data_IF_412761633872
#
_entry.id   IF_412761633872
#
_cell.length_a   1.000
_cell.length_b   1.000
_cell.length_c   1.000
_cell.angle_alpha   90.00
_cell.angle_beta   90.00
_cell.angle_gamma   90.00
#
_symmetry.space_group_name_H-M   'P 1'
#
loop_
_entity.id
_entity.type
_entity.pdbx_description
1 polymer ?
#
# COMPACT_ATOMS: atom_id res chain seq x y z
N UNK A 1 -5.93 -28.19 0.08
CA UNK A 1 -6.33 -26.48 0.43
C UNK A 1 -6.11 -25.98 -0.85
N UNK A 2 -6.26 -24.98 -1.40
CA UNK A 2 -6.09 -23.98 -1.88
C UNK A 2 -5.61 -22.91 -1.00
N UNK A 3 -4.19 -22.79 -1.13
CA UNK A 3 -3.73 -21.42 0.34
C UNK A 3 -4.06 -20.74 0.01
N UNK A 4 -4.75 -20.08 1.17
CA UNK A 4 -4.98 -18.69 1.48
C UNK A 4 -4.32 -17.56 0.77
N UNK A 5 -4.51 -16.50 -0.28
CA UNK A 5 -3.81 -15.63 -0.59
C UNK A 5 -4.28 -14.31 -0.25
N UNK A 6 -4.17 -13.78 0.80
CA UNK A 6 -4.82 -12.60 1.47
C UNK A 6 -4.11 -12.61 2.94
N UNK A 7 -3.92 -11.05 3.30
CA UNK A 7 -2.97 -10.49 4.26
C UNK A 7 -3.68 -11.18 5.35
N UNK A 8 -4.98 -11.59 5.85
CA UNK A 8 -6.21 -11.63 6.89
C UNK A 8 -6.59 -12.63 6.83
N UNK A 9 -7.01 -13.72 7.77
CA UNK A 9 -8.32 -14.76 7.61
C UNK A 9 -9.11 -14.36 8.86
N UNK A 10 -10.37 -14.08 8.32
CA UNK A 10 -11.48 -14.01 9.45
C UNK A 10 -11.36 -14.97 10.77
N UNK A 11 -11.39 -14.69 11.97
CA UNK A 11 -11.39 -15.52 13.25
C UNK A 11 -12.42 -16.50 13.31
N UNK A 12 -12.12 -17.99 13.04
CA UNK A 12 -13.48 -18.86 12.71
C UNK A 12 -13.68 -18.85 14.35
N UNK A 13 -13.11 -18.56 15.49
CA UNK A 13 -13.89 -19.15 16.68
C UNK A 13 -14.48 -18.19 17.62
N UNK A 14 -15.90 -18.12 16.87
CA UNK A 14 -16.83 -17.26 17.54
C UNK A 14 -17.79 -16.99 17.50
N UNK A 15 -19.24 -17.36 18.20
CA UNK A 15 -20.76 -17.69 17.43
C UNK A 15 -20.68 -15.94 17.65
N UNK A 16 -21.36 -15.34 16.39
CA UNK A 16 -21.85 -13.96 15.99
C UNK A 16 -21.99 -13.00 16.91
N UNK A 17 -20.93 -12.65 17.78
CA UNK A 17 -20.44 -11.54 18.34
C UNK A 17 -19.32 -10.72 18.45
N UNK A 18 -18.07 -11.50 17.30
CA UNK A 18 -17.10 -11.41 16.94
C UNK A 18 -17.19 -9.83 16.46
N UNK A 19 -16.10 -8.46 16.63
CA UNK A 19 -16.55 -7.55 16.14
C UNK A 19 -15.45 -7.65 14.83
N UNK A 20 -15.55 -8.30 13.57
CA UNK A 20 -14.82 -8.44 12.78
C UNK A 20 -12.93 -8.88 12.86
N UNK A 21 -13.40 -9.57 14.18
CA UNK A 21 -11.23 -9.37 14.38
C UNK A 21 -11.23 -10.57 13.44
N UNK A 22 -9.86 -10.60 12.63
CA UNK A 22 -8.91 -10.93 11.77
C UNK A 22 -7.40 -11.05 12.43
N UNK A 23 -6.68 -11.97 11.93
CA UNK A 23 -6.00 -12.71 11.88
C UNK A 23 -5.37 -12.75 10.65
N UNK A 24 -3.71 -12.14 11.45
CA UNK A 24 -2.27 -12.19 10.27
C UNK A 24 -2.44 -13.10 9.49
N UNK A 25 -2.12 -13.19 8.55
CA UNK A 25 -1.37 -14.50 7.41
C UNK A 25 0.37 -14.13 7.18
N UNK A 26 1.19 -15.03 6.56
CA UNK A 26 2.41 -14.65 6.25
C UNK A 26 2.50 -13.54 5.29
N UNK A 27 1.43 -13.43 4.51
CA UNK A 27 1.30 -12.30 3.67
C UNK A 27 1.08 -10.83 4.31
N UNK A 28 0.99 -10.84 5.24
CA UNK A 28 0.97 -9.63 6.34
C UNK A 28 2.20 -9.06 6.64
N UNK A 29 3.02 -9.79 7.30
CA UNK A 29 4.13 -9.92 8.22
C UNK A 29 5.44 -8.82 6.99
N UNK A 30 5.89 -8.29 7.55
CA UNK A 30 6.91 -7.03 7.46
C UNK A 30 8.83 -7.67 7.03
N UNK A 31 9.08 -7.60 6.95
CA UNK A 31 10.93 -7.27 6.23
C UNK A 31 11.35 -6.40 7.67
N UNK A 32 11.09 -5.40 8.05
CA UNK A 32 11.18 -4.55 9.04
C UNK A 32 12.02 -5.06 10.36
N UNK A 33 11.19 -6.23 10.83
CA UNK A 33 11.04 -6.62 12.26
C UNK A 33 10.53 -7.82 12.13
N UNK A 34 10.93 -9.28 12.53
CA UNK A 34 9.92 -10.38 12.92
C UNK A 34 8.76 -9.76 13.75
N UNK A 35 7.84 -10.69 13.64
CA UNK A 35 6.05 -10.38 14.29
C UNK A 35 5.89 -8.87 14.07
N UNK A 36 6.02 -8.34 13.03
CA UNK A 36 5.23 -7.13 12.95
C UNK A 36 4.36 -7.33 11.27
N UNK A 37 3.69 -6.65 11.32
CA UNK A 37 2.70 -6.08 9.96
C UNK A 37 3.43 -5.40 8.87
N UNK A 38 3.37 -5.32 7.62
CA UNK A 38 3.66 -4.54 6.50
C UNK A 38 2.53 -3.59 6.15
N UNK A 39 3.11 -2.24 5.84
CA UNK A 39 1.78 -1.51 5.35
C UNK A 39 1.17 -1.27 4.49
N UNK A 40 0.80 -2.18 3.56
CA UNK A 40 -0.13 -2.46 2.73
C UNK A 40 -1.18 -3.38 3.55
N UNK A 41 -1.00 -4.57 4.61
CA UNK A 41 -1.66 -4.96 5.24
C UNK A 41 -2.61 -4.00 6.05
N UNK A 42 -2.03 -3.26 6.39
CA UNK A 42 -2.49 -2.42 7.77
C UNK A 42 -3.69 -1.72 7.04
N UNK A 43 -3.21 -0.86 5.78
CA UNK A 43 -3.71 0.03 5.17
C UNK A 43 -5.18 -0.39 4.47
N UNK A 44 -5.12 -2.09 3.78
CA UNK A 44 -5.68 -2.59 3.65
C UNK A 44 -6.95 -3.04 4.05
N UNK A 45 -6.60 -3.25 5.08
CA UNK A 45 -7.40 -3.87 6.39
C UNK A 45 -8.47 -2.23 6.73
N UNK A 46 -7.79 -1.41 6.77
CA UNK A 46 -8.48 -0.09 7.37
C UNK A 46 -8.94 0.44 5.83
N UNK A 47 -9.07 0.45 4.50
CA UNK A 47 -9.38 0.67 3.40
C UNK A 47 -10.80 -0.33 3.17
N UNK A 48 -10.66 -1.76 3.88
CA UNK A 48 -11.44 -2.70 3.50
C UNK A 48 -12.53 -2.28 4.62
N UNK A 49 -12.29 -1.70 5.55
CA UNK A 49 -13.27 -1.57 6.57
C UNK A 49 -14.34 -0.49 6.93
N UNK A 50 -13.57 0.40 6.07
CA UNK A 50 -14.03 1.80 6.27
C UNK A 50 -14.93 1.77 4.97
N UNK A 51 -14.65 1.47 4.09
CA UNK A 51 -15.58 0.89 2.61
C UNK A 51 -16.95 0.23 2.79
N UNK A 52 -16.76 -1.00 3.72
CA UNK A 52 -17.69 -1.79 3.96
C UNK A 52 -18.78 -1.09 5.13
N UNK A 53 -18.20 -0.47 5.98
CA UNK A 53 -19.19 -0.33 7.14
C UNK A 53 -20.00 1.70 6.85
N UNK A 54 -19.46 2.10 6.00
CA UNK A 54 -19.68 3.74 5.73
C UNK A 54 -19.85 3.75 3.93
N UNK A 55 -19.65 3.00 3.25
CA UNK A 55 -19.68 3.28 1.76
C UNK A 55 -21.39 3.44 1.85
N UNK A 56 -21.59 4.29 0.76
CA UNK A 56 -22.96 4.88 0.38
C UNK A 56 -23.17 4.66 -1.09
N UNK A 57 -24.49 3.87 -1.69
CA UNK A 57 -24.24 4.43 -3.31
C UNK A 57 -24.51 6.06 -3.81
N UNK A 58 -24.33 6.00 -4.80
CA UNK A 58 -23.70 7.35 -5.56
C UNK A 58 -22.53 8.32 -4.74
N UNK A 59 -22.07 7.76 -3.75
CA UNK A 59 -20.89 7.91 -2.97
C UNK A 59 -19.04 7.47 -3.44
N UNK A 60 -18.32 7.88 -3.86
CA UNK A 60 -17.23 6.77 -4.47
C UNK A 60 -15.99 7.19 -3.02
N UNK A 61 -15.21 6.78 -3.04
CA UNK A 61 -14.05 6.53 -2.10
C UNK A 61 -13.24 7.87 -2.56
N UNK A 62 -13.25 9.32 -2.06
CA UNK A 62 -11.98 10.12 -3.33
C UNK A 62 -10.90 10.65 -2.47
N UNK A 63 -10.69 10.38 -0.84
CA UNK A 63 -9.38 10.36 0.04
C UNK A 63 -9.62 9.42 0.76
N UNK A 64 -8.04 8.89 1.10
CA UNK A 64 -7.90 8.23 1.81
C UNK A 64 -6.62 8.00 2.69
N UNK A 65 -6.55 8.91 4.37
CA UNK A 65 -5.75 8.45 4.51
C UNK A 65 -5.21 7.96 6.15
N UNK A 66 -4.09 7.51 6.12
CA UNK A 66 -3.86 6.78 7.44
C UNK A 66 -2.69 6.91 8.38
N UNK A 67 -3.03 7.22 9.58
CA UNK A 67 -1.66 7.58 10.32
C UNK A 67 -0.87 6.57 11.37
N UNK A 68 -0.33 5.84 10.52
CA UNK A 68 0.70 4.63 11.52
C UNK A 68 1.38 4.74 12.59
N UNK A 69 0.99 5.06 13.95
CA UNK A 69 1.65 5.62 15.10
C UNK A 69 2.37 5.07 15.77
N UNK A 70 2.74 3.33 15.86
CA UNK A 70 2.46 2.37 16.49
C UNK A 70 2.60 1.25 15.71
N UNK A 71 3.75 0.89 15.90
CA UNK A 71 3.88 -1.07 14.91
C UNK A 71 3.13 -1.62 15.60
N UNK A 72 2.27 -2.34 14.35
CA UNK A 72 1.31 -3.47 14.34
C UNK A 72 2.01 -4.72 14.22
N UNK A 73 1.40 -5.37 15.04
CA UNK A 73 1.95 -7.11 15.23
C UNK A 73 1.47 -8.18 15.08
N UNK A 74 2.05 -9.25 14.48
CA UNK A 74 1.53 -10.38 14.53
C UNK A 74 0.48 -10.70 15.66
N UNK A 75 -0.92 -10.29 15.57
CA UNK A 75 -1.60 -10.77 16.38
C UNK A 75 -3.06 -10.53 16.30
N UNK A 76 -3.90 -10.63 17.14
CA UNK A 76 -5.78 -10.51 16.34
C UNK A 76 -5.88 -9.12 16.23
N UNK A 77 -6.53 -8.49 15.26
CA UNK A 77 -6.75 -6.94 14.89
C UNK A 77 -7.57 -6.80 14.88
N UNK A 78 -8.48 -5.72 14.96
CA UNK A 78 -9.95 -4.96 14.40
C UNK A 78 -10.06 -3.58 14.14
N UNK A 79 -11.06 -3.30 13.65
CA UNK A 79 -11.35 -1.93 13.48
C UNK A 79 -12.62 -1.46 14.62
N UNK A 80 -12.21 -0.03 14.83
CA UNK A 80 -13.50 0.85 15.49
C UNK A 80 -13.99 1.97 14.65
N UNK A 81 -14.69 2.23 13.79
CA UNK A 81 -15.00 3.17 13.06
C UNK A 81 -16.44 4.11 13.58
N UNK A 82 -16.50 5.50 13.00
CA UNK A 82 -17.39 6.23 13.33
C UNK A 82 -18.08 7.14 12.03
N UNK A 83 -18.64 7.70 11.77
CA UNK A 83 -19.34 8.93 10.69
C UNK A 83 -18.93 10.01 11.67
N UNK A 84 -18.05 11.18 10.78
CA UNK A 84 -17.67 11.98 11.14
C UNK A 84 -18.17 13.20 10.41
N UNK A 85 -19.12 12.66 9.58
CA UNK A 85 -19.90 14.14 8.95
C UNK A 85 -20.97 12.83 8.16
N UNK A 86 -21.94 12.90 7.36
CA UNK A 86 -22.75 12.80 6.32
C UNK A 86 -23.66 13.82 5.88
N UNK A 87 -23.01 14.51 4.63
CA UNK A 87 -23.55 15.61 3.66
C UNK A 87 -24.13 15.33 2.46
N UNK A 88 -25.04 16.03 1.79
CA UNK A 88 -25.60 15.92 0.44
C UNK A 88 -24.05 15.56 -0.35
N UNK A 89 -23.44 15.86 -0.15
CA UNK A 89 -21.93 15.94 -1.47
C UNK A 89 -20.81 15.26 -1.03
N UNK A 90 -20.28 15.31 0.35
CA UNK A 90 -19.18 14.51 1.18
C UNK A 90 -19.96 13.94 2.25
N UNK A 91 -18.95 12.45 2.42
CA UNK A 91 -18.82 12.04 3.83
C UNK A 91 -17.53 11.88 4.07
N UNK A 92 -17.69 11.99 5.30
CA UNK A 92 -15.96 11.72 6.14
C UNK A 92 -16.45 10.25 7.29
N UNK A 93 -15.69 9.54 7.30
CA UNK A 93 -15.37 8.46 8.17
C UNK A 93 -13.83 8.41 8.52
N UNK A 94 -13.65 8.04 9.98
CA UNK A 94 -12.84 8.01 10.40
C UNK A 94 -12.76 6.12 10.90
N UNK A 95 -11.84 5.58 10.81
CA UNK A 95 -11.73 4.22 11.26
C UNK A 95 -10.21 4.16 12.24
N UNK A 96 -10.43 3.46 13.63
CA UNK A 96 -9.07 2.89 14.50
C UNK A 96 -9.00 1.52 13.79
N UNK A 97 -7.68 1.19 13.78
CA UNK A 97 -6.94 0.18 13.68
C UNK A 97 -6.41 -0.70 14.94
N UNK A 98 -7.08 -1.27 15.74
CA UNK A 98 -6.72 -1.32 16.90
C UNK A 98 -6.41 -3.51 17.41
N UNK A 99 -5.30 -3.65 17.94
CA UNK A 99 -5.29 -4.49 18.21
C UNK A 99 -4.81 -4.87 20.12
N UNK A 100 -4.89 -6.40 20.12
CA UNK A 100 -5.27 -6.82 21.55
C UNK A 100 -3.40 -6.55 21.82
N UNK A 101 -3.21 -6.39 23.03
CA UNK A 101 -1.66 -6.25 23.25
C UNK A 101 -1.36 -7.48 23.93
N UNK A 102 0.09 -7.68 24.01
CA UNK A 102 0.91 -9.16 24.37
C UNK A 102 0.79 -8.68 25.98
N UNK A 103 0.06 -9.07 26.85
CA UNK A 103 0.94 -8.66 28.19
C UNK A 103 1.98 -9.13 28.64
N UNK A 104 2.60 -8.51 29.20
CA UNK A 104 4.32 -8.08 29.15
C UNK A 104 3.72 -8.96 30.11
N UNK A 105 5.23 -10.08 30.29
CA UNK A 105 5.49 -11.34 30.82
C UNK A 105 6.12 -10.52 31.83
N UNK A 106 6.66 -9.34 32.31
CA UNK A 106 6.94 -8.75 33.58
C UNK A 106 6.36 -8.96 34.89
N UNK A 107 4.90 -8.66 34.51
CA UNK A 107 3.89 -8.76 35.63
C UNK A 107 3.09 -9.52 35.89
N UNK A 108 3.89 -10.92 36.43
CA UNK A 108 2.81 -12.07 36.18
C UNK A 108 1.72 -12.55 37.64
N UNK A 109 1.87 -11.22 37.97
CA UNK A 109 0.79 -10.78 39.05
C UNK A 109 -0.71 -10.52 39.37
N UNK A 110 -1.42 -9.82 38.15
CA UNK A 110 -2.46 -9.26 37.57
C UNK A 110 -3.71 -10.45 36.91
N UNK A 111 -4.79 -11.29 38.05
CA UNK A 111 -5.54 -12.35 37.24
C UNK A 111 -6.94 -11.33 36.74
N UNK A 112 -6.35 -10.30 35.54
CA UNK A 112 -7.60 -9.94 34.71
C UNK A 112 -6.59 -9.94 32.91
N UNK A 113 -7.47 -11.13 32.71
CA UNK A 113 -6.71 -11.19 31.49
C UNK A 113 -7.35 -10.85 29.95
N UNK A 114 -7.82 -9.45 30.63
CA UNK A 114 -8.28 -8.76 29.27
C UNK A 114 -7.34 -8.26 28.81
N UNK A 115 -6.12 -8.72 27.76
CA UNK A 115 -5.63 -7.93 27.01
C UNK A 115 -5.81 -6.38 26.50
N UNK A 116 -5.36 -5.50 27.27
CA UNK A 116 -5.09 -3.83 26.67
C UNK A 116 -5.71 -4.20 25.16
N UNK A 117 -6.50 -3.05 25.26
CA UNK A 117 -6.72 -2.74 23.56
C UNK A 117 -5.53 -1.51 23.30
N UNK A 118 -5.13 -2.19 22.51
CA UNK A 118 -4.00 -0.87 21.52
C UNK A 118 -4.48 -0.50 20.47
N UNK A 119 -4.38 0.90 20.12
CA UNK A 119 -4.52 1.55 18.28
C UNK A 119 -3.31 1.59 18.20
N UNK A 120 -3.12 1.34 17.17
CA UNK A 120 -1.42 1.25 16.01
C UNK A 120 -2.12 2.28 14.96
N UNK A 121 -2.75 2.26 14.32
CA UNK A 121 -3.31 3.44 13.24
C UNK A 121 -4.76 4.04 13.49
N UNK A 122 -4.80 4.78 12.64
CA UNK A 122 -6.52 5.84 12.50
C UNK A 122 -6.30 6.35 10.92
N UNK A 123 -7.77 6.14 10.54
CA UNK A 123 -7.54 6.39 8.72
C UNK A 123 -9.00 7.19 9.31
N UNK A 124 -9.00 8.38 8.01
CA UNK A 124 -9.80 9.19 7.36
C UNK A 124 -10.06 8.81 6.29
N UNK A 125 -11.53 8.57 5.83
CA UNK A 125 -11.93 8.24 4.65
C UNK A 125 -12.90 9.57 4.34
N UNK A 126 -12.79 10.21 2.93
CA UNK A 126 -13.81 10.69 2.26
C UNK A 126 -14.09 10.29 0.73
N UNK A 127 -15.54 10.30 1.22
CA UNK A 127 -16.51 9.62 0.17
C UNK A 127 -16.74 11.20 -0.60
N UNK A 128 -17.07 11.32 -1.73
CA UNK A 128 -17.49 12.14 -2.49
C UNK A 128 -18.74 12.05 -3.05
N UNK A 129 -19.98 12.56 -3.41
CA UNK A 129 -21.27 12.45 -4.49
C UNK A 129 -19.93 12.39 -6.12
N UNK A 130 -20.61 11.37 -6.53
CA UNK A 130 -20.21 11.60 -7.96
C UNK A 130 -21.21 12.54 -8.68
N UNK A 131 -20.88 13.01 -9.87
CA UNK A 131 -21.27 13.63 -11.05
C UNK A 131 -20.50 14.46 -11.83
N UNK A 132 -21.33 15.00 -13.18
CA UNK A 132 -20.63 15.55 -14.27
C UNK A 132 -19.39 16.01 -14.49
N UNK A 133 -18.45 16.21 -14.61
CA UNK A 133 -17.07 17.32 -14.38
C UNK A 133 -17.81 18.92 -15.29
N UNK A 134 -17.30 20.07 -14.50
CA UNK A 134 -17.53 20.96 -14.52
C UNK A 134 -17.26 21.69 -16.25
N UNK A 135 -17.90 22.80 -16.52
CA UNK A 135 -17.65 23.08 -17.69
C UNK A 135 -16.23 23.34 -18.18
N UNK A 136 -15.53 24.18 -19.17
CA UNK A 136 -14.45 24.98 -19.11
C UNK A 136 -13.25 23.41 -19.67
N UNK A 137 -12.22 24.46 -20.36
CA UNK A 137 -10.69 23.45 -19.80
C UNK A 137 -9.60 23.96 -18.56
N UNK A 138 -9.26 22.50 -18.06
CA UNK A 138 -8.43 22.91 -17.13
C UNK A 138 -6.72 22.29 -17.78
N UNK A 139 -5.52 22.72 -16.97
CA UNK A 139 -4.70 22.20 -17.14
C UNK A 139 -4.30 21.09 -16.56
N UNK A 140 -3.39 19.94 -17.51
CA UNK A 140 -3.48 18.91 -17.26
C UNK A 140 -1.59 18.49 -17.30
N UNK A 141 -0.64 17.79 -17.15
CA UNK A 141 0.02 17.68 -17.80
C UNK A 141 0.13 17.19 -18.69
N UNK A 142 0.66 17.61 -19.92
CA UNK A 142 0.75 17.16 -21.32
C UNK A 142 1.17 15.50 -21.58
N UNK A 143 0.46 14.65 -22.55
CA UNK A 143 0.42 13.02 -22.56
C UNK A 143 2.35 12.54 -22.70
N UNK A 144 3.20 13.25 -23.10
CA UNK A 144 4.40 13.06 -23.41
C UNK A 144 5.20 13.63 -22.38
N UNK A 145 4.49 13.98 -20.83
CA UNK A 145 5.44 14.06 -19.84
C UNK A 145 4.84 12.77 -18.86
N UNK A 146 3.94 12.41 -19.50
CA UNK A 146 3.68 10.66 -18.35
C UNK A 146 4.67 9.66 -19.04
N UNK A 147 5.35 9.61 -18.01
CA UNK A 147 6.61 8.28 -18.30
C UNK A 147 6.20 6.76 -18.07
N UNK A 148 4.83 7.13 -16.86
CA UNK A 148 4.85 5.44 -16.62
C UNK A 148 3.84 4.40 -17.68
N UNK A 149 4.88 3.33 -18.15
CA UNK A 149 4.07 2.40 -18.98
C UNK A 149 4.20 0.54 -18.79
N UNK A 150 2.94 0.26 -17.71
CA UNK A 150 3.30 -0.85 -17.97
C UNK A 150 4.03 -1.76 -18.18
N UNK A 151 4.18 -3.07 -17.89
CA UNK A 151 5.01 -4.50 -18.51
C UNK A 151 4.37 -4.80 -19.69
N UNK A 152 4.92 -5.15 -20.91
CA UNK A 152 4.29 -5.09 -22.29
C UNK A 152 4.08 -7.08 -22.36
N UNK A 153 4.82 -7.55 -21.49
CA UNK A 153 5.21 -8.89 -21.82
C UNK A 153 3.99 -9.33 -21.08
N UNK A 154 3.19 -10.67 -21.49
CA UNK A 154 2.56 -11.07 -20.70
C UNK A 154 2.52 -11.60 -19.37
N UNK A 155 1.64 -11.49 -18.11
CA UNK A 155 1.75 -11.62 -17.05
C UNK A 155 0.47 -12.83 -16.76
N UNK A 156 1.16 -14.24 -16.28
CA UNK A 156 0.48 -15.26 -16.00
C UNK A 156 -1.02 -15.15 -15.18
N UNK A 157 -2.21 -15.71 -15.51
CA UNK A 157 -3.21 -15.07 -14.59
C UNK A 157 -3.17 -15.45 -13.56
N UNK A 158 -2.20 -16.55 -12.91
CA UNK A 158 -1.82 -17.00 -11.45
C UNK A 158 -1.09 -16.22 -10.49
N UNK A 159 -0.23 -15.31 -11.43
CA UNK A 159 0.94 -14.79 -10.90
C UNK A 159 0.56 -13.20 -10.90
N UNK A 160 0.95 -13.23 -9.21
CA UNK A 160 0.64 -12.19 -8.40
C UNK A 160 2.26 -11.24 -8.11
N UNK A 161 3.07 -11.97 -8.31
CA UNK A 161 4.00 -11.73 -8.12
C UNK A 161 4.40 -9.75 -8.33
N UNK A 162 4.60 -8.80 -7.98
CA UNK A 162 5.02 -7.16 -8.23
C UNK A 162 6.17 -7.31 -9.35
N UNK A 163 6.37 -6.56 -10.31
CA UNK A 163 7.29 -6.16 -11.31
C UNK A 163 7.90 -4.57 -10.98
N UNK A 164 9.43 -4.41 -10.71
CA UNK A 164 10.13 -3.27 -10.59
C UNK A 164 10.78 -2.97 -11.79
N UNK A 165 10.90 -1.22 -11.70
CA UNK A 165 11.72 -0.31 -13.12
C UNK A 165 12.14 0.77 -12.44
N UNK A 166 13.59 1.08 -12.88
CA UNK A 166 13.69 2.41 -12.38
C UNK A 166 14.65 2.79 -13.56
N UNK A 167 14.40 4.43 -13.62
CA UNK A 167 15.53 5.49 -14.83
C UNK A 167 17.07 4.91 -15.30
N UNK A 168 17.71 4.02 -14.40
CA UNK A 168 18.96 3.23 -14.55
C UNK A 168 18.27 2.44 -15.28
N UNK A 169 19.63 2.14 -16.31
CA UNK A 169 19.48 1.07 -17.68
C UNK A 169 20.05 0.11 -16.48
N UNK A 170 19.48 -1.33 -17.39
CA UNK A 170 20.41 -2.37 -16.42
C UNK A 170 21.77 -2.94 -16.42
N UNK A 171 22.33 -3.22 -15.29
CA UNK A 171 23.92 -3.13 -15.18
C UNK A 171 24.86 -3.88 -16.36
N UNK A 172 25.11 -3.23 -17.47
CA UNK A 172 26.03 -4.49 -18.50
C UNK A 172 25.48 -4.60 -19.84
N UNK A 173 23.71 -3.41 -20.16
CA UNK A 173 23.32 -2.64 -20.92
C UNK A 173 24.51 -1.80 -21.45
N UNK A 174 25.22 -1.65 -22.63
CA UNK A 174 25.60 -0.14 -22.99
C UNK A 174 24.38 1.17 -23.45
N UNK A 175 24.89 2.18 -23.32
CA UNK A 175 24.14 3.51 -23.42
C UNK A 175 23.15 3.10 -24.76
N UNK A 176 24.16 2.93 -25.70
CA UNK A 176 23.72 2.69 -27.31
C UNK A 176 22.70 1.20 -27.11
N UNK A 177 22.51 0.55 -26.65
CA UNK A 177 21.26 -0.45 -26.53
C UNK A 177 20.27 -0.24 -25.50
N UNK A 178 20.63 0.45 -24.33
CA UNK A 178 19.29 1.03 -23.58
C UNK A 178 18.64 1.52 -24.72
N UNK A 179 17.51 1.34 -23.90
CA UNK A 179 15.82 2.20 -25.52
C UNK A 179 16.31 3.74 -25.57
N UNK A 180 16.55 3.84 -27.02
CA UNK A 180 17.13 5.38 -27.00
C UNK A 180 16.07 6.45 -26.56
N UNK A 181 16.71 7.51 -25.86
CA UNK A 181 16.52 8.86 -25.43
C UNK A 181 14.88 9.15 -26.57
N UNK A 182 14.01 9.82 -26.11
CA UNK A 182 12.86 9.87 -26.26
C UNK A 182 11.79 8.85 -26.95
N UNK A 183 11.60 8.13 -26.27
CA UNK A 183 9.82 7.61 -26.38
C UNK A 183 10.17 6.21 -25.37
N UNK A 184 10.86 5.19 -24.58
CA UNK A 184 10.79 4.26 -24.11
C UNK A 184 10.74 4.51 -22.42
N UNK A 185 9.75 4.76 -21.56
CA UNK A 185 9.27 5.73 -20.78
C UNK A 185 9.71 4.85 -19.48
N UNK A 186 10.27 3.43 -19.69
CA UNK A 186 10.28 2.49 -18.19
C UNK A 186 11.57 1.95 -18.54
N UNK A 187 12.67 2.16 -17.74
CA UNK A 187 13.87 0.41 -17.98
C UNK A 187 12.81 -0.80 -17.61
N UNK A 188 13.69 -1.91 -17.84
CA UNK A 188 13.49 -2.94 -17.53
C UNK A 188 12.52 -3.20 -16.53
N UNK A 189 11.30 -4.36 -16.82
CA UNK A 189 10.66 -4.76 -16.15
C UNK A 189 11.00 -6.05 -15.16
N UNK A 190 11.01 -6.25 -14.11
CA UNK A 190 11.42 -7.88 -13.41
C UNK A 190 10.77 -7.92 -11.98
N UNK A 191 10.99 -8.98 -11.50
CA UNK A 191 10.59 -9.30 -9.91
C UNK A 191 11.90 -9.14 -9.31
N UNK A 192 13.31 -8.53 -9.59
CA UNK A 192 14.70 -8.83 -8.78
C UNK A 192 14.78 -7.21 -7.99
N UNK A 193 14.40 -7.12 -7.06
CA UNK A 193 14.91 -5.51 -6.44
C UNK A 193 15.69 -5.78 -6.14
N UNK A 194 16.83 -6.56 -5.97
CA UNK A 194 18.35 -5.74 -5.77
C UNK A 194 18.43 -5.09 -6.98
N UNK A 195 18.43 -5.74 -8.43
CA UNK A 195 18.29 -4.85 -9.99
C UNK A 195 18.31 -3.44 -9.61
N UNK A 196 17.41 -3.07 -8.81
CA UNK A 196 16.88 -1.60 -8.89
C UNK A 196 17.28 -0.90 -7.82
N UNK A 197 18.11 -1.51 -7.41
CA UNK A 197 18.61 -1.02 -5.74
C UNK A 197 19.89 0.34 -6.30
N UNK A 198 19.20 1.60 -6.66
CA UNK A 198 19.96 2.36 -7.53
C UNK A 198 19.32 3.97 -6.80
N UNK A 199 20.51 5.04 -7.32
CA UNK A 199 19.39 6.52 -7.65
C UNK A 199 18.69 6.53 -8.52
N UNK A 200 17.90 5.82 -9.65
CA UNK A 200 16.81 6.03 -10.04
C UNK A 200 15.55 6.38 -9.52
N UNK A 201 14.86 7.30 -10.64
CA UNK A 201 13.47 7.36 -10.38
C UNK A 201 12.60 5.36 -10.14
N UNK A 202 11.90 5.64 -9.07
CA UNK A 202 11.15 4.22 -9.31
C UNK A 202 9.77 4.15 -9.23
N UNK A 203 9.49 2.46 -10.18
CA UNK A 203 8.57 2.00 -10.47
C UNK A 203 7.73 0.41 -10.06
N UNK A 204 6.94 0.60 -9.69
CA UNK A 204 6.22 -0.95 -9.67
C UNK A 204 5.45 -0.93 -10.36
N UNK A 205 4.56 -2.20 -10.76
CA UNK A 205 3.78 -2.66 -11.10
C UNK A 205 2.97 -3.89 -10.13
N UNK A 206 1.92 -3.76 -9.67
CA UNK A 206 1.54 -4.72 -8.09
C UNK A 206 0.02 -5.45 -8.42
N UNK A 207 -0.54 -6.63 -7.97
CA UNK A 207 -1.42 -7.01 -7.90
C UNK A 207 -1.92 -7.34 -6.44
N UNK A 208 -2.49 -6.27 -6.15
CA UNK A 208 -2.71 -5.88 -4.58
C UNK A 208 -3.96 -7.61 -4.21
N UNK A 209 -3.32 -7.89 -2.91
CA UNK A 209 -3.84 -9.15 -2.22
C UNK A 209 -5.50 -8.29 -1.73
N UNK A 210 -6.44 -9.51 -1.38
CA UNK A 210 -7.20 -9.45 -0.53
C UNK A 210 -6.80 -9.13 1.01
N UNK A 211 -7.85 -7.67 1.36
CA UNK A 211 -7.73 -7.87 2.46
C UNK A 211 -7.56 -9.17 3.66
N UNK A 212 -9.20 -9.38 3.43
CA UNK A 212 -9.47 -10.97 3.77
C UNK A 212 -9.43 -12.17 3.03
N UNK A 213 -9.61 -13.28 3.97
CA UNK A 213 -9.54 -14.33 3.13
C UNK A 213 -10.87 -14.30 2.67
N UNK A 214 -11.29 -15.18 1.24
CA UNK A 214 -12.57 -15.37 0.90
C UNK A 214 -12.96 -13.96 0.70
N UNK A 215 -12.54 -12.83 0.77
CA UNK A 215 -13.53 -11.57 0.63
C UNK A 215 -12.72 -11.32 -1.44
N UNK A 216 -13.97 -10.68 -1.91
CA UNK A 216 -13.46 -9.84 -3.22
C UNK A 216 -12.97 -8.40 -3.19
N UNK A 217 -11.84 -8.29 -3.56
CA UNK A 217 -10.81 -6.97 -3.51
C UNK A 217 -11.65 -5.84 -4.44
N UNK A 218 -12.27 -4.68 -3.77
CA UNK A 218 -12.76 -3.33 -4.39
C UNK A 218 -11.96 -3.10 -5.03
N UNK A 219 -12.11 -1.67 -6.40
CA UNK A 219 -11.24 -1.25 -6.96
C UNK A 219 -10.41 0.05 -5.91
N UNK A 220 -11.13 0.00 -4.71
CA UNK A 220 -10.76 1.01 -3.86
C UNK A 220 -9.82 0.33 -3.02
N UNK A 221 -9.84 -0.86 -2.38
CA UNK A 221 -9.00 -1.32 -1.23
C UNK A 221 -7.41 -1.83 -2.09
N UNK A 222 -7.60 -2.03 -3.63
CA UNK A 222 -6.55 -2.25 -4.38
C UNK A 222 -5.75 -0.85 -4.70
N UNK A 223 -6.42 0.01 -4.91
CA UNK A 223 -6.06 2.24 -4.84
C UNK A 223 -5.28 2.03 -3.68
N UNK A 224 -5.57 1.32 -2.89
CA UNK A 224 -5.02 1.92 -1.34
C UNK A 224 -4.05 0.80 -1.07
N UNK A 225 -4.09 -0.12 -1.20
CA UNK A 225 -2.90 -1.37 -0.66
C UNK A 225 -1.90 -1.14 -1.90
N UNK A 226 -2.35 -0.81 -3.28
CA UNK A 226 -1.07 -0.50 -4.08
C UNK A 226 0.00 1.00 -3.52
N UNK A 227 -1.30 1.82 -3.12
CA UNK A 227 -0.92 3.72 -3.10
C UNK A 227 -0.18 3.29 -1.86
N UNK A 228 -0.17 2.58 -0.85
CA UNK A 228 1.06 2.47 0.12
C UNK A 228 2.47 2.03 -0.20
N UNK A 229 2.55 1.38 -1.31
CA UNK A 229 3.81 1.29 -2.28
C UNK A 229 4.81 2.88 -2.68
N UNK A 230 3.89 4.11 -2.28
CA UNK A 230 4.19 4.92 -2.56
C UNK A 230 6.08 5.35 -1.16
N UNK A 231 5.57 4.59 -0.47
CA UNK A 231 6.71 4.85 0.40
C UNK A 231 7.98 3.84 0.18
N UNK A 232 7.55 2.60 -0.82
CA UNK A 232 8.61 2.22 -1.02
C UNK A 232 9.22 2.63 -2.63
N UNK A 233 8.87 3.52 -3.49
CA UNK A 233 8.98 3.94 -4.49
C UNK A 233 9.70 5.23 -4.59
N UNK A 234 9.40 5.80 -3.65
CA UNK A 234 10.23 7.08 -2.97
C UNK A 234 11.39 6.62 -2.18
N UNK A 235 11.47 6.23 -0.92
CA UNK A 235 12.57 6.25 0.02
C UNK A 235 13.41 4.89 -0.50
N UNK A 236 13.47 4.19 -1.78
CA UNK A 236 14.60 2.88 -2.21
C UNK A 236 15.21 3.58 -2.93
N UNK A 237 16.55 3.63 -1.80
CA UNK A 237 17.71 4.49 -2.85
C UNK A 237 18.94 3.11 -3.36
N UNK A 238 19.89 3.31 -3.05
CA UNK A 238 21.02 2.79 -4.00
C UNK A 238 21.82 1.82 -2.60
N UNK A 239 21.57 1.97 -1.40
CA UNK A 239 21.71 1.65 -0.25
C UNK A 239 20.50 0.25 0.26
N UNK A 240 19.28 0.54 -0.40
CA UNK A 240 18.30 -0.20 0.37
C UNK A 240 17.39 0.87 0.76
N UNK A 241 16.12 0.52 1.46
CA UNK A 241 15.43 0.99 1.85
C UNK A 241 15.92 1.75 3.32
N UNK A 242 16.29 3.48 3.35
CA UNK A 242 16.39 3.78 4.91
C UNK A 242 15.73 5.14 5.61
N UNK A 243 14.35 4.69 4.93
CA UNK A 243 13.24 5.64 5.75
C UNK A 243 12.21 4.43 5.96
N UNK A 244 11.32 4.85 6.66
CA UNK A 244 9.96 4.35 7.27
C UNK A 244 8.78 4.93 7.31
N UNK A 245 8.10 4.68 6.31
CA UNK A 245 6.55 5.79 6.19
C UNK A 245 5.96 5.93 8.00
N UNK A 246 5.05 6.96 8.51
CA UNK A 246 4.59 7.17 9.56
C UNK A 246 2.88 7.51 9.10
N UNK A 247 2.39 7.94 7.36
CA UNK A 247 1.54 7.53 6.97
C UNK A 247 1.18 7.32 5.91
N UNK A 248 0.39 7.63 5.34
CA UNK A 248 0.04 7.65 3.75
C UNK A 248 -1.76 8.02 3.18
N UNK A 249 -1.25 9.19 2.58
CA UNK A 249 -2.50 9.27 1.87
C UNK A 249 -2.55 9.26 0.20
N UNK A 250 -3.88 8.60 0.04
CA UNK A 250 -4.18 8.13 -1.62
C UNK A 250 -5.27 9.53 -2.21
N UNK A 251 -5.38 9.99 -3.13
CA UNK A 251 -6.45 10.82 -3.83
C UNK A 251 -6.26 9.89 -4.64
N UNK A 252 -8.22 10.05 -5.33
CA UNK A 252 -8.46 9.23 -6.53
C UNK A 252 -9.77 10.03 -7.06
N UNK A 253 -9.36 10.51 -7.84
CA UNK A 253 -10.13 10.92 -9.10
C UNK A 253 -11.11 10.27 -10.00
N UNK A 254 -10.80 8.57 -9.67
CA UNK A 254 -11.56 7.81 -10.28
C UNK A 254 -10.73 6.03 -9.57
N UNK A 255 -11.39 5.46 -9.49
CA UNK A 255 -11.29 3.96 -8.99
C UNK A 255 -10.22 3.14 -10.62
N UNK A 256 -9.26 2.58 -9.76
CA UNK A 256 -8.87 1.74 -10.86
C UNK A 256 -9.49 0.44 -11.50
N UNK A 257 -9.21 0.23 -12.88
CA UNK A 257 -9.77 -0.78 -13.20
C UNK A 257 -8.45 -1.35 -13.86
N UNK A 258 -9.10 -3.28 -13.92
CA UNK A 258 -8.50 -4.44 -13.76
C UNK A 258 -7.82 -4.89 -12.30
N UNK A 259 -6.73 -5.76 -12.48
CA UNK A 259 -6.52 -6.16 -11.04
C UNK A 259 -5.43 -5.99 -10.98
N UNK A 260 -4.24 -4.87 -11.44
CA UNK A 260 -3.29 -4.73 -11.53
C UNK A 260 -3.20 -3.07 -11.59
N UNK A 261 -2.28 -2.64 -10.79
CA UNK A 261 -2.14 -1.09 -9.97
C UNK A 261 -0.42 -0.95 -10.85
N UNK A 262 -0.23 0.14 -10.96
CA UNK A 262 1.27 1.09 -11.09
C UNK A 262 1.56 1.68 -9.91
N UNK A 263 2.63 2.27 -9.79
CA UNK A 263 3.14 3.33 -8.99
C UNK A 263 4.50 3.70 -9.25
N UNK A 264 4.31 5.06 -9.75
CA UNK A 264 5.55 5.78 -10.31
C UNK A 264 5.84 7.09 -8.75
N UNK A 265 6.94 7.18 -8.78
CA UNK A 265 7.80 8.34 -7.36
C UNK A 265 7.60 9.39 -8.72
N UNK A 266 7.29 10.44 -8.11
CA UNK A 266 6.99 11.76 -8.80
C UNK A 266 7.96 12.69 -8.10
N UNK A 267 8.19 12.70 -6.77
CA UNK A 267 9.36 13.30 -6.20
C UNK A 267 9.35 12.99 -4.70
N UNK A 268 11.11 12.98 -4.22
CA UNK A 268 11.60 12.85 -2.90
C UNK A 268 12.41 13.64 -2.19
N UNK A 269 11.86 14.67 -0.80
CA UNK A 269 12.65 15.44 -0.54
C UNK A 269 13.18 14.96 0.67
N UNK A 270 14.05 15.34 1.16
CA UNK A 270 14.81 14.95 2.61
C UNK A 270 15.20 15.88 3.37
N UNK A 271 15.60 16.22 4.82
CA UNK A 271 15.89 16.53 5.24
C UNK A 271 16.47 16.43 7.09
N UNK A 272 17.36 16.77 7.50
CA UNK A 272 17.65 16.04 9.13
C UNK A 272 17.16 14.77 9.52
N UNK A 273 17.03 14.02 8.35
CA UNK A 273 16.66 12.61 8.57
C UNK A 273 14.67 12.21 8.33
N UNK A 274 14.36 13.51 7.74
CA UNK A 274 12.80 13.69 7.43
C UNK A 274 12.82 13.08 6.09
N UNK A 275 11.87 12.77 5.53
CA UNK A 275 11.68 12.79 4.57
C UNK A 275 10.28 12.47 3.70
N UNK A 276 9.48 13.45 2.65
CA UNK A 276 8.07 12.96 1.98
C UNK A 276 8.72 12.33 0.45
N UNK A 277 7.24 12.09 0.33
CA UNK A 277 7.72 11.67 -0.99
C UNK A 277 5.94 11.54 -1.38
N UNK A 278 5.95 12.04 -3.29
CA UNK A 278 4.87 11.67 -3.77
C UNK A 278 4.79 10.75 -5.16
N UNK A 279 3.90 10.04 -5.24
CA UNK A 279 3.73 9.35 -6.19
C UNK A 279 2.76 9.15 -7.18
N UNK A 280 2.22 8.53 -8.45
CA UNK A 280 1.10 8.70 -9.29
C UNK A 280 0.85 7.20 -9.31
N UNK A 281 -0.38 6.84 -9.22
CA UNK A 281 -0.85 5.99 -9.82
C UNK A 281 -1.72 5.41 -10.80
N UNK A 282 -1.50 4.59 -11.16
CA UNK A 282 -1.75 4.10 -12.80
C UNK A 282 -2.63 2.63 -12.78
N UNK A 283 -3.47 2.41 -13.52
CA UNK A 283 -3.88 1.31 -14.71
C UNK A 283 -3.69 1.55 -15.80
N UNK A 284 -4.24 0.50 -16.79
CA UNK A 284 -4.10 0.42 -18.09
C UNK A 284 -4.63 1.91 -18.82
N UNK A 285 -5.99 2.10 -18.07
CA UNK A 285 -6.58 3.87 -18.61
C UNK A 285 -5.81 5.06 -18.45
N UNK A 286 -4.31 4.66 -17.36
CA UNK A 286 -3.56 6.01 -17.26
C UNK A 286 -3.76 6.05 -15.77
N UNK A 287 -3.10 7.71 -15.46
CA UNK A 287 -3.35 8.05 -13.70
C UNK A 287 -4.68 8.30 -13.40
N UNK A 288 -4.94 7.79 -12.09
CA UNK A 288 -5.76 7.21 -11.51
C UNK A 288 -6.06 8.55 -10.73
N UNK A 289 -5.22 8.20 -9.38
CA UNK A 289 -4.78 8.90 -8.31
C UNK A 289 -2.91 9.61 -8.17
N UNK A 290 -3.64 9.75 -6.40
CA UNK A 290 -1.67 9.87 -6.05
C UNK A 290 -1.76 9.27 -4.58
N UNK A 291 -0.35 9.20 -4.34
CA UNK A 291 -0.25 8.53 -3.26
C UNK A 291 0.97 9.86 -2.52
N UNK A 292 0.95 10.07 -1.33
CA UNK A 292 1.92 10.76 -0.44
C UNK A 292 1.89 10.41 0.87
N UNK A 293 3.39 10.64 1.40
CA UNK A 293 4.11 9.99 2.33
C UNK A 293 4.83 10.91 2.80
N UNK A 294 5.26 10.84 4.38
CA UNK A 294 5.63 11.25 5.48
C UNK A 294 6.80 10.14 5.79
N UNK A 295 7.95 10.58 6.03
CA UNK A 295 8.66 9.22 6.88
C UNK A 295 9.73 9.44 7.36
N UNK A 296 10.61 9.14 8.47
CA UNK A 296 11.62 9.25 8.90
C UNK A 296 12.66 8.03 8.75
N UNK A 297 13.73 8.43 9.09
CA UNK A 297 15.13 7.81 8.80
C UNK A 297 14.82 6.36 10.12
N UNK A 298 15.22 5.55 9.00
CA UNK A 298 15.37 4.09 10.36
C UNK A 298 16.97 3.17 9.37
N UNK A 299 17.54 3.84 8.80
CA UNK A 299 18.82 3.65 8.25
C UNK A 299 19.65 2.36 9.13
N UNK A 300 19.11 2.26 10.77
CA UNK A 300 19.70 1.51 11.68
C UNK A 300 19.16 0.15 11.60
N UNK A 301 17.61 -0.16 10.47
CA UNK A 301 17.09 -1.10 10.46
C UNK A 301 16.76 -1.13 9.11
N UNK A 302 18.10 -0.61 8.03
CA UNK A 302 17.96 -0.47 6.37
C UNK A 302 17.66 -1.91 6.18
N UNK A 303 16.69 -1.57 4.67
CA UNK A 303 16.09 -2.81 3.84
C UNK A 303 17.00 -2.86 2.78
N UNK A 304 18.37 -3.47 3.06
CA UNK A 304 19.49 -3.90 1.96
C UNK A 304 18.46 -5.38 0.92
N UNK A 305 18.10 -5.37 -0.54
CA UNK A 305 17.94 -6.22 -1.34
C UNK A 305 18.35 -6.95 -2.26
N UNK A 306 20.06 -6.77 -1.69
CA UNK A 306 20.85 -7.29 -2.17
C UNK A 306 21.61 -8.52 -1.54
N UNK A 307 20.87 -8.24 -0.23
CA UNK A 307 21.47 -8.99 0.83
C UNK A 307 20.20 -10.44 1.38
N UNK A 308 18.81 -9.57 1.12
CA UNK A 308 17.68 -10.51 1.60
C UNK A 308 17.16 -11.14 0.91
N UNK A 309 17.16 -12.61 1.03
CA UNK A 309 16.23 -13.55 -0.23
C UNK A 309 14.78 -13.43 0.10
N UNK A 310 14.19 -13.08 -1.09
CA UNK A 310 12.89 -12.96 -0.68
C UNK A 310 12.12 -14.05 -1.57
N UNK A 311 12.84 -14.61 -2.46
CA UNK A 311 12.40 -16.13 -3.00
C UNK A 311 11.28 -17.03 -2.05
N UNK A 312 11.52 -16.93 -0.92
CA UNK A 312 10.77 -17.83 -0.22
C UNK A 312 9.21 -16.73 0.30
N UNK A 313 9.00 -15.66 0.51
CA UNK A 313 7.90 -15.17 0.58
C UNK A 313 6.91 -15.66 -0.10
N UNK A 314 7.40 -15.51 -1.59
CA UNK A 314 6.23 -15.87 -2.78
C UNK A 314 6.58 -17.04 -3.62
N UNK A 315 7.32 -17.76 -2.83
CA UNK A 315 7.31 -19.14 -3.45
C UNK A 315 5.94 -20.31 -3.50
N UNK A 316 5.04 -19.86 -1.78
CA UNK A 316 3.76 -20.24 -1.57
C UNK A 316 2.64 -20.13 -1.71
N UNK A 317 2.66 -18.88 -2.77
CA UNK A 317 1.76 -18.33 -3.88
C UNK A 317 0.93 -19.54 -4.67
#
# INVERSE_FOLDING_TARGET
MAKTRAFFTPNSSAASSDNGVVTPTSYALSLWAPGTLNGPAVCALAAHRVEQQFGEDGFRPARFTIDMFKVAREVPTFTRGRIVRAGRRIRVAELDVVQFGVASTADSNAGDSSAEEVVVARATAVFLRTSANPPGTRWRRPDEAVTFRPPTEPIGDSDVMSRFSSDVPEAGVPEADAPDAAGASNGAWNTDMGAHQNGGRKRLWSHPLPAIDGEQVTAFVKAVTAGESTSLVTNWGSSGIGFINCDLTVELARLPQGDWVGVEADSHIESDGISIGTAGLFDSHGMFGMGTVTAVNNAAAEIDFTSVDLTDRYREA
#
